data_IF_523699941151
#
_entry.id   IF_523699941151
#
_cell.length_a   1.000
_cell.length_b   1.000
_cell.length_c   1.000
_cell.angle_alpha   90.00
_cell.angle_beta   90.00
_cell.angle_gamma   90.00
#
_symmetry.space_group_name_H-M   'P 1'
#
loop_
_entity.id
_entity.type
_entity.pdbx_description
1 polymer ?
#
# COMPACT_ATOMS: atom_id res chain seq x y z
N UNK A 1 8.53 -16.95 15.76
CA UNK A 1 8.97 -16.12 15.47
C UNK A 1 7.54 -15.45 14.84
N UNK A 2 7.06 -14.09 15.47
CA UNK A 2 6.34 -13.52 14.85
C UNK A 2 6.37 -12.67 13.46
N UNK A 3 5.58 -12.34 12.22
CA UNK A 3 5.62 -11.84 11.30
C UNK A 3 4.43 -10.67 11.27
N UNK A 4 4.96 -9.58 11.09
CA UNK A 4 4.39 -8.04 10.54
C UNK A 4 4.34 -7.92 8.98
N UNK A 5 3.10 -7.26 9.01
CA UNK A 5 3.32 -6.64 7.13
C UNK A 5 2.95 -5.24 7.55
N UNK A 6 3.78 -4.69 7.17
CA UNK A 6 3.83 -3.46 6.92
C UNK A 6 3.44 -2.78 5.62
N UNK A 7 2.20 -1.80 5.93
CA UNK A 7 1.92 -1.10 4.20
C UNK A 7 2.00 0.46 4.34
N UNK A 8 2.86 0.64 3.30
CA UNK A 8 3.12 2.63 3.19
C UNK A 8 2.30 2.91 1.95
N UNK A 9 1.62 3.70 2.30
CA UNK A 9 1.01 3.75 0.72
C UNK A 9 1.71 5.85 0.17
N UNK A 10 1.91 5.91 -0.64
CA UNK A 10 2.30 7.15 -1.41
C UNK A 10 1.37 7.49 -2.63
N UNK A 11 0.83 9.40 -2.42
CA UNK A 11 0.16 9.49 -3.30
C UNK A 11 0.89 9.63 -4.53
N UNK A 12 1.09 10.12 -6.00
CA UNK A 12 2.01 10.80 -6.88
C UNK A 12 1.09 11.54 -7.48
N UNK A 13 1.17 13.19 -7.59
CA UNK A 13 0.01 13.48 -8.71
C UNK A 13 0.63 14.20 -9.33
N UNK A 14 0.67 14.26 -10.42
CA UNK A 14 0.96 14.25 -11.93
C UNK A 14 1.84 15.96 -12.40
N UNK A 15 1.36 17.11 -11.38
CA UNK A 15 1.42 18.49 -11.45
C UNK A 15 2.43 18.51 -10.31
N UNK A 16 2.65 18.05 -9.13
CA UNK A 16 3.82 17.97 -8.25
C UNK A 16 4.13 17.04 -8.30
N UNK A 17 5.16 16.94 -8.86
CA UNK A 17 6.59 15.38 -8.71
C UNK A 17 7.30 15.46 -6.94
N UNK A 18 6.09 15.69 -6.17
CA UNK A 18 5.92 15.17 -4.72
C UNK A 18 5.34 14.10 -4.49
N UNK A 19 6.15 12.96 -4.43
CA UNK A 19 5.54 11.96 -3.48
C UNK A 19 5.23 12.05 -1.85
N UNK A 20 3.76 12.06 -1.75
CA UNK A 20 3.38 12.70 -0.55
C UNK A 20 3.46 11.18 -0.29
N UNK A 21 3.61 10.58 1.49
CA UNK A 21 3.04 9.37 1.99
C UNK A 21 2.59 9.98 2.31
N UNK A 22 1.23 9.21 2.02
CA UNK A 22 -0.06 9.30 2.98
C UNK A 22 -1.31 8.78 3.42
N UNK A 23 -0.63 6.93 4.13
CA UNK A 23 -0.86 6.26 4.79
C UNK A 23 0.35 5.01 5.01
N UNK A 24 0.61 4.95 6.42
CA UNK A 24 1.46 3.59 6.81
C UNK A 24 0.61 2.58 7.62
N UNK A 25 0.60 1.46 7.58
CA UNK A 25 -0.28 0.73 8.93
C UNK A 25 0.27 -0.70 8.87
N UNK A 26 0.48 -1.10 9.98
CA UNK A 26 0.86 -2.40 10.15
C UNK A 26 -0.05 -3.71 10.58
N UNK A 27 -0.30 -4.68 9.67
CA UNK A 27 -1.09 -5.87 9.87
C UNK A 27 -0.44 -6.88 10.45
N UNK A 28 -0.72 -7.75 11.42
CA UNK A 28 -0.44 -8.92 11.68
C UNK A 28 -0.59 -10.17 11.16
N UNK A 29 -1.65 -10.01 9.92
CA UNK A 29 -2.04 -10.95 9.26
C UNK A 29 -1.79 -10.59 7.83
N UNK A 30 -1.66 -11.70 6.77
CA UNK A 30 -1.39 -11.38 5.51
C UNK A 30 -2.52 -11.02 5.20
N UNK A 31 -3.77 -11.90 5.24
CA UNK A 31 -5.05 -12.10 4.95
C UNK A 31 -5.91 -10.38 5.14
N UNK A 32 -5.77 -9.99 6.58
CA UNK A 32 -6.27 -8.86 6.84
C UNK A 32 -5.57 -7.88 5.48
N UNK A 33 -4.36 -7.54 5.43
CA UNK A 33 -3.69 -7.00 4.76
C UNK A 33 -4.31 -7.31 3.37
N UNK A 34 -4.71 -7.88 2.63
CA UNK A 34 -5.60 -7.93 1.10
C UNK A 34 -7.00 -7.99 1.18
N UNK A 35 -7.46 -8.30 2.79
CA UNK A 35 -8.86 -7.72 2.75
C UNK A 35 -9.05 -6.48 2.67
N UNK A 36 -7.99 -5.44 3.13
CA UNK A 36 -7.82 -3.88 3.22
C UNK A 36 -7.60 -3.42 1.84
N UNK A 37 -6.64 -4.28 0.80
CA UNK A 37 -6.10 -3.97 -0.49
C UNK A 37 -7.39 -3.94 -1.12
N UNK A 38 -8.15 -4.70 -1.02
CA UNK A 38 -9.47 -4.98 -2.06
C UNK A 38 -10.48 -4.45 -1.98
N UNK A 39 -10.93 -4.00 -0.26
CA UNK A 39 -12.08 -3.11 0.15
C UNK A 39 -11.38 -1.73 -0.55
N UNK A 40 -10.19 -1.62 -0.54
CA UNK A 40 -9.90 -0.01 -0.84
C UNK A 40 -9.71 -0.05 -2.43
N UNK A 41 -9.63 -1.43 -3.02
CA UNK A 41 -9.69 -1.29 -4.46
C UNK A 41 -8.11 -0.97 -5.46
N UNK A 42 -7.26 -1.30 -3.86
CA UNK A 42 -5.82 -1.35 -4.97
C UNK A 42 -5.66 -2.90 -5.65
N UNK A 43 -5.54 -2.54 -7.18
CA UNK A 43 -4.41 -3.61 -7.94
C UNK A 43 -3.42 -4.04 -7.19
N UNK A 44 -3.17 -5.35 -7.91
CA UNK A 44 -1.84 -5.98 -7.80
C UNK A 44 -0.69 -5.40 -9.51
N UNK A 45 0.31 -4.47 -8.64
CA UNK A 45 1.32 -3.66 -9.99
C UNK A 45 1.96 -5.07 -9.95
N UNK A 46 2.93 -4.98 -8.68
CA UNK A 46 4.14 -6.06 -8.70
C UNK A 46 3.84 -6.69 -7.56
N UNK A 47 5.29 -7.12 -6.88
CA UNK A 47 5.86 -8.05 -6.15
C UNK A 47 5.80 -7.57 -4.97
N UNK A 48 5.21 -7.26 -3.91
CA UNK A 48 4.49 -6.25 -2.80
C UNK A 48 4.18 -4.94 -3.20
N UNK A 49 3.76 -4.81 -4.33
CA UNK A 49 3.63 -3.39 -4.68
C UNK A 49 1.98 -3.76 -5.37
N UNK A 50 0.99 -2.84 -4.72
CA UNK A 50 0.12 -2.36 -5.14
C UNK A 50 -0.45 -1.07 -5.81
N UNK A 51 -1.44 -0.08 -6.76
CA UNK A 51 -1.73 0.06 -7.16
C UNK A 51 -2.98 0.66 -7.52
N UNK A 52 -3.58 2.00 -6.90
CA UNK A 52 -4.96 2.79 -6.76
C UNK A 52 -4.79 4.00 -7.67
N UNK A 53 -5.93 3.88 -8.48
CA UNK A 53 -6.04 5.50 -9.33
C UNK A 53 -7.40 6.16 -9.06
N UNK A 54 -7.52 7.07 -8.60
CA UNK A 54 -8.21 7.42 -7.88
C UNK A 54 -8.23 8.92 -8.76
N UNK A 55 -9.17 9.86 -9.30
CA UNK A 55 -9.61 11.22 -9.27
C UNK A 55 -8.08 11.35 -9.90
N UNK A 56 -7.63 11.16 -10.89
CA UNK A 56 -6.46 11.17 -11.59
C UNK A 56 -4.72 11.33 -10.33
N UNK A 57 -5.10 10.85 -9.46
CA UNK A 57 -3.71 10.28 -8.28
C UNK A 57 -3.58 9.02 -8.38
N UNK A 58 -2.26 8.93 -8.26
CA UNK A 58 -2.11 7.19 -8.34
C UNK A 58 -1.25 7.23 -7.54
N UNK A 59 -2.12 6.53 -6.23
CA UNK A 59 -2.15 5.82 -5.00
C UNK A 59 -1.10 4.29 -4.95
N UNK A 60 0.63 4.48 -4.52
CA UNK A 60 0.88 3.78 -4.79
C UNK A 60 1.20 2.85 -3.32
N UNK A 61 0.84 1.35 -3.03
CA UNK A 61 1.10 0.87 -1.46
C UNK A 61 2.75 -0.41 -1.45
N UNK A 62 3.09 0.58 -1.34
CA UNK A 62 4.43 -0.87 -0.71
C UNK A 62 4.15 -1.55 0.23
N UNK A 63 4.91 -2.97 0.30
CA UNK A 63 4.00 -4.33 1.19
C UNK A 63 5.88 -4.21 1.85
N UNK A 64 6.14 -3.96 3.12
CA UNK A 64 7.42 -4.80 3.94
C UNK A 64 6.85 -6.30 4.75
N UNK A 65 7.70 -7.24 4.40
CA UNK A 65 7.50 -8.25 5.53
C UNK A 65 8.32 -8.28 6.78
N UNK A 66 7.69 -7.79 7.87
CA UNK A 66 8.80 -7.87 9.07
C UNK A 66 9.10 -8.99 9.89
N UNK A 67 10.47 -9.70 9.91
CA UNK A 67 10.07 -10.50 11.43
C UNK A 67 10.15 -10.39 12.26
N UNK A 68 9.58 -10.46 13.73
CA UNK A 68 10.13 -10.02 14.90
C UNK A 68 11.08 -11.54 15.59
#
# INVERSE_FOLDING_TARGET
>A
MSKIFMLSVTKRIDELEEVQSVMEKIFPRKSALKEFLEKEGYCKAAKNQYIKIKNESIYEAAIEKIKL
#
